data_IF_348653686019
#
_entry.id   IF_348653686019
#
_cell.length_a   1.000
_cell.length_b   1.000
_cell.length_c   1.000
_cell.angle_alpha   90.00
_cell.angle_beta   90.00
_cell.angle_gamma   90.00
#
_symmetry.space_group_name_H-M   'P 1'
#
loop_
_entity.id
_entity.type
_entity.pdbx_description
1 polymer ?
#
# COMPACT_ATOMS: atom_id res chain seq x y z
N UNK A 1 37.78 -7.55 -13.62
CA UNK A 1 37.04 -6.71 -15.07
C UNK A 1 36.96 -5.64 -14.34
N UNK A 2 36.98 -4.58 -15.30
CA UNK A 2 36.72 -3.45 -15.65
C UNK A 2 35.39 -3.33 -14.99
N UNK A 3 35.32 -2.64 -14.18
CA UNK A 3 33.39 -2.24 -13.27
C UNK A 3 32.75 -1.07 -14.63
N UNK A 4 31.77 -1.26 -14.89
CA UNK A 4 31.31 -0.50 -16.23
C UNK A 4 30.57 1.02 -15.60
N UNK A 5 30.74 2.04 -16.18
CA UNK A 5 29.96 3.11 -15.56
C UNK A 5 28.66 3.35 -14.69
N UNK A 6 27.16 2.68 -15.22
CA UNK A 6 26.51 2.37 -14.76
C UNK A 6 26.59 1.73 -13.35
N UNK A 7 27.31 0.37 -13.60
CA UNK A 7 27.25 -0.33 -12.14
C UNK A 7 28.07 0.97 -10.95
N UNK A 8 29.18 1.67 -11.44
CA UNK A 8 29.19 2.58 -9.95
C UNK A 8 28.10 3.58 -9.87
N UNK A 9 27.48 3.70 -10.68
CA UNK A 9 26.31 4.56 -10.54
C UNK A 9 25.08 3.91 -9.75
N UNK A 10 25.11 2.81 -9.79
CA UNK A 10 24.01 1.45 -8.81
C UNK A 10 24.44 1.56 -7.58
N UNK A 11 26.06 1.30 -7.62
CA UNK A 11 26.69 1.50 -6.69
C UNK A 11 26.57 2.23 -5.00
N UNK A 12 26.93 3.81 -6.05
CA UNK A 12 26.70 5.35 -5.50
C UNK A 12 25.38 5.33 -4.60
N UNK A 13 24.51 5.08 -5.79
CA UNK A 13 22.60 5.18 -5.35
C UNK A 13 22.34 4.09 -4.22
N UNK A 14 22.97 2.67 -3.79
CA UNK A 14 22.49 1.87 -3.05
C UNK A 14 23.72 2.35 -1.61
N UNK A 15 25.04 2.37 -1.79
CA UNK A 15 26.25 2.61 -0.41
C UNK A 15 25.27 4.07 0.05
N UNK A 16 25.02 5.26 -1.04
CA UNK A 16 25.15 6.44 -0.01
C UNK A 16 26.13 7.15 -0.32
N UNK A 17 27.37 6.98 -1.18
CA UNK A 17 28.55 7.22 -1.23
C UNK A 17 28.98 7.79 -2.83
N UNK A 18 29.63 9.12 -2.49
CA UNK A 18 29.34 10.00 -4.36
C UNK A 18 31.29 9.35 -4.37
N UNK A 19 32.05 7.55 -4.89
CA UNK A 19 33.16 7.06 -5.01
C UNK A 19 33.76 8.24 -6.04
N UNK A 20 34.95 8.56 -5.86
CA UNK A 20 35.63 9.08 -6.81
C UNK A 20 36.52 7.92 -7.50
N UNK A 21 36.81 6.67 -7.28
CA UNK A 21 37.07 5.54 -7.89
C UNK A 21 36.36 4.37 -7.34
N UNK A 22 36.13 3.44 -8.14
CA UNK A 22 36.03 1.96 -7.68
C UNK A 22 36.37 0.99 -8.86
N UNK A 23 37.19 -0.04 -7.87
CA UNK A 23 38.50 -1.14 -8.45
C UNK A 23 37.63 -2.96 -7.91
N UNK A 24 37.24 -3.78 -8.70
CA UNK A 24 37.07 -4.51 -8.70
C UNK A 24 37.98 -5.65 -8.89
N UNK A 25 38.69 -6.96 -8.10
CA UNK A 25 39.65 -8.01 -8.40
C UNK A 25 38.76 -9.51 -8.10
N UNK A 26 39.37 -10.43 -9.36
CA UNK A 26 39.13 -11.73 -9.00
C UNK A 26 40.17 -12.52 -9.03
N UNK A 27 40.95 -12.67 -7.16
CA UNK A 27 41.59 -13.31 -7.45
C UNK A 27 41.90 -14.83 -7.55
N UNK A 28 42.51 -15.41 -8.60
CA UNK A 28 42.26 -16.89 -8.55
C UNK A 28 43.41 -17.14 -7.14
N UNK A 29 43.16 -17.73 -6.22
CA UNK A 29 43.70 -18.07 -5.09
C UNK A 29 42.33 -19.14 -5.25
N UNK A 30 43.72 -20.39 -5.36
CA UNK A 30 43.43 -21.89 -5.07
C UNK A 30 43.06 -22.01 -3.47
N UNK A 31 41.66 -22.12 -2.50
CA UNK A 31 41.93 -22.70 -1.34
C UNK A 31 42.29 -24.01 -1.22
N UNK A 32 43.25 -24.26 0.01
CA UNK A 32 43.44 -25.50 0.22
C UNK A 32 42.54 -27.02 0.54
N UNK A 33 41.31 -25.94 0.83
CA UNK A 33 39.46 -26.61 0.96
C UNK A 33 39.36 -26.57 0.02
N UNK A 34 38.47 -28.01 -1.03
CA UNK A 34 37.49 -28.13 -1.15
C UNK A 34 36.24 -27.99 -1.83
N UNK A 35 35.51 -27.43 -0.51
CA UNK A 35 34.62 -26.90 -0.08
C UNK A 35 34.09 -25.44 -0.04
N UNK A 36 35.50 -25.00 0.28
CA UNK A 36 35.89 -23.40 -0.32
C UNK A 36 35.95 -22.86 -1.71
N UNK A 37 36.75 -23.86 -2.05
CA UNK A 37 36.95 -23.53 -3.50
C UNK A 37 36.03 -23.83 -4.65
N UNK A 38 34.64 -24.97 -4.08
CA UNK A 38 33.52 -24.77 -5.10
C UNK A 38 32.19 -23.55 -4.53
N UNK A 39 32.95 -23.11 -3.10
CA UNK A 39 31.79 -21.76 -2.97
C UNK A 39 32.06 -20.71 -3.56
N UNK A 40 33.37 -20.79 -3.87
CA UNK A 40 34.11 -19.25 -5.08
C UNK A 40 33.93 -19.52 -6.57
N UNK A 41 33.48 -20.50 -6.47
CA UNK A 41 33.85 -20.73 -8.34
C UNK A 41 32.28 -19.36 -9.16
N UNK A 42 31.52 -18.88 -8.14
CA UNK A 42 30.82 -17.74 -9.09
C UNK A 42 30.33 -18.04 -10.43
N UNK A 43 30.19 -19.22 -11.00
CA UNK A 43 29.22 -19.80 -12.32
C UNK A 43 30.51 -19.92 -13.45
N UNK A 44 31.77 -19.72 -12.90
CA UNK A 44 32.69 -19.42 -13.79
C UNK A 44 33.56 -21.17 -13.51
N UNK A 45 34.42 -21.29 -14.32
CA UNK A 45 35.45 -22.64 -14.31
C UNK A 45 36.81 -22.70 -12.90
N UNK A 46 36.50 -21.72 -12.42
CA UNK A 46 37.99 -21.21 -11.72
C UNK A 46 37.52 -20.58 -10.37
N UNK A 47 37.76 -21.13 -8.89
CA UNK A 47 37.82 -20.33 -7.21
C UNK A 47 38.25 -18.83 -7.70
N UNK A 48 37.16 -17.73 -7.43
CA UNK A 48 37.70 -15.98 -7.72
C UNK A 48 37.11 -15.91 -6.44
N UNK A 49 38.38 -15.41 -5.79
CA UNK A 49 38.29 -14.65 -4.24
C UNK A 49 37.80 -12.86 -4.72
N UNK A 50 36.83 -12.31 -4.47
CA UNK A 50 36.49 -10.97 -4.65
C UNK A 50 37.53 -10.45 -3.84
N UNK A 51 37.87 -9.10 -4.60
CA UNK A 51 38.62 -7.96 -3.80
C UNK A 51 38.48 -6.73 -3.96
N UNK A 52 37.95 -5.72 -3.22
CA UNK A 52 37.46 -4.61 -3.74
C UNK A 52 38.35 -3.31 -3.42
N UNK A 53 38.52 -2.06 -4.04
CA UNK A 53 39.31 -0.74 -4.04
C UNK A 53 38.63 -0.13 -4.94
N UNK A 54 38.29 1.08 -3.25
CA UNK A 54 37.49 2.33 -3.32
C UNK A 54 38.17 3.88 -2.91
N UNK A 55 38.02 4.90 -3.80
CA UNK A 55 37.99 6.12 -3.19
C UNK A 55 37.08 6.80 -2.98
N UNK A 56 37.01 7.33 -1.84
CA UNK A 56 35.83 8.62 -1.45
C UNK A 56 36.69 9.32 -0.86
N UNK A 57 36.21 10.83 -1.07
CA UNK A 57 36.70 12.16 -0.60
C UNK A 57 38.47 11.99 -0.67
N UNK A 58 39.12 11.56 -1.53
CA UNK A 58 40.63 11.25 -1.50
C UNK A 58 41.28 10.04 -0.57
N UNK A 59 40.43 9.56 0.13
CA UNK A 59 40.89 7.95 0.90
C UNK A 59 40.91 7.29 0.24
N UNK A 60 41.59 6.73 0.27
CA UNK A 60 41.81 5.20 -0.53
C UNK A 60 41.96 4.19 0.59
N UNK A 61 40.73 3.34 0.43
CA UNK A 61 40.47 1.95 1.08
C UNK A 61 39.98 1.05 0.69
N UNK A 62 39.77 -0.30 1.01
CA UNK A 62 39.96 -2.19 0.51
C UNK A 62 38.83 -2.52 1.11
N UNK A 63 38.29 -3.56 0.62
CA UNK A 63 36.93 -4.45 1.21
C UNK A 63 37.30 -4.74 2.76
N UNK A 64 38.46 -4.90 3.27
CA UNK A 64 38.58 -5.29 4.89
C UNK A 64 38.42 -4.07 5.08
N UNK A 65 38.29 -2.83 5.06
CA UNK A 65 37.52 -1.71 5.64
C UNK A 65 36.61 -0.64 5.40
N UNK A 66 35.80 -1.34 4.38
CA UNK A 66 34.60 -1.40 4.12
C UNK A 66 33.25 -1.45 5.44
N UNK A 67 32.24 -0.88 5.24
CA UNK A 67 31.53 -0.88 6.33
C UNK A 67 30.58 -2.16 6.23
N UNK A 68 30.14 -3.41 6.36
CA UNK A 68 29.04 -4.39 6.35
C UNK A 68 28.80 -4.36 5.19
N UNK A 69 27.04 -3.39 5.45
CA UNK A 69 26.67 -3.25 4.09
C UNK A 69 27.02 -2.62 3.17
N UNK A 70 28.40 -1.66 2.99
CA UNK A 70 29.02 -1.17 1.79
C UNK A 70 29.54 -2.59 1.24
N UNK A 71 30.24 -3.27 2.19
CA UNK A 71 31.05 -4.65 1.71
C UNK A 71 30.33 -5.41 0.71
N UNK A 72 29.11 -6.02 1.53
CA UNK A 72 27.88 -6.86 0.74
C UNK A 72 27.19 -6.29 -0.08
N UNK A 73 26.81 -4.93 -0.33
CA UNK A 73 26.85 -4.40 -1.53
C UNK A 73 27.58 -4.63 -3.05
N UNK A 74 28.94 -3.98 -2.69
CA UNK A 74 29.72 -4.94 -4.06
C UNK A 74 29.83 -6.36 -4.04
N UNK A 75 29.79 -6.79 -2.86
CA UNK A 75 29.73 -8.61 -3.14
C UNK A 75 28.63 -8.91 -3.67
N UNK A 76 27.34 -8.39 -3.40
CA UNK A 76 26.29 -8.93 -4.27
C UNK A 76 26.27 -8.50 -5.48
N UNK A 77 26.82 -7.14 -5.83
CA UNK A 77 26.39 -7.27 -7.58
C UNK A 77 27.80 -7.85 -8.29
N UNK A 78 29.16 -7.85 -7.40
CA UNK A 78 30.11 -8.56 -8.50
C UNK A 78 29.71 -10.06 -8.33
N UNK A 79 28.81 -10.66 -7.47
CA UNK A 79 28.46 -12.20 -7.96
C UNK A 79 27.47 -12.00 -9.01
N UNK A 80 26.52 -11.19 -9.28
CA UNK A 80 25.26 -10.56 -9.97
C UNK A 80 25.98 -10.67 -11.28
N UNK A 81 27.33 -10.41 -11.20
CA UNK A 81 28.08 -10.10 -12.49
C UNK A 81 28.56 -11.31 -12.98
N UNK A 82 29.42 -12.35 -11.90
CA UNK A 82 29.77 -13.38 -12.61
C UNK A 82 29.27 -14.50 -13.17
N UNK A 83 27.67 -14.07 -13.31
CA UNK A 83 26.54 -14.62 -13.59
C UNK A 83 26.04 -14.72 -14.96
N UNK A 84 26.44 -13.20 -15.35
CA UNK A 84 25.58 -12.42 -16.46
C UNK A 84 25.92 -13.05 -17.73
N UNK A 85 26.19 -14.57 -17.90
CA UNK A 85 26.10 -14.75 -19.05
C UNK A 85 25.08 -16.05 -18.81
N UNK A 86 24.57 -16.85 -17.67
CA UNK A 86 24.15 -18.00 -17.69
C UNK A 86 22.53 -16.97 -17.91
N UNK A 87 21.92 -17.84 -18.44
CA UNK A 87 20.45 -17.74 -18.92
C UNK A 87 19.83 -18.75 -18.28
N UNK A 88 18.37 -18.70 -17.88
CA UNK A 88 17.22 -19.42 -16.85
C UNK A 88 18.00 -19.07 -15.63
N UNK A 89 18.60 -18.33 -15.05
CA UNK A 89 19.13 -18.37 -13.40
C UNK A 89 18.06 -17.89 -12.18
N UNK A 90 17.69 -18.84 -11.64
CA UNK A 90 17.18 -18.30 -10.30
C UNK A 90 17.89 -17.67 -9.58
N UNK A 91 17.69 -16.93 -8.98
CA UNK A 91 18.92 -16.24 -7.77
C UNK A 91 17.68 -16.22 -6.57
N UNK A 92 18.70 -16.73 -5.36
CA UNK A 92 17.84 -16.83 -4.23
C UNK A 92 18.81 -16.24 -3.04
N UNK A 93 17.85 -14.70 -2.81
CA UNK A 93 18.93 -14.10 -1.71
C UNK A 93 18.31 -13.74 -0.70
N UNK A 94 18.62 -13.98 1.00
CA UNK A 94 18.37 -13.73 2.20
C UNK A 94 19.09 -12.49 2.40
N UNK A 95 17.63 -11.74 2.60
CA UNK A 95 17.75 -10.32 3.24
C UNK A 95 18.71 -9.73 2.38
N UNK A 96 18.87 -9.09 1.59
CA UNK A 96 19.97 -8.67 0.85
C UNK A 96 20.09 -6.97 1.27
N UNK A 97 19.13 -6.56 2.18
CA UNK A 97 19.00 -4.85 2.76
C UNK A 97 19.20 -5.42 4.15
N UNK A 98 19.96 -5.95 4.92
CA UNK A 98 20.40 -6.46 5.89
C UNK A 98 21.54 -5.38 6.03
N UNK A 99 21.77 -4.64 7.14
CA UNK A 99 22.51 -3.72 7.47
C UNK A 99 22.80 -2.69 6.15
N UNK A 100 22.18 -2.13 5.43
CA UNK A 100 21.66 -0.65 5.21
C UNK A 100 20.70 -0.08 5.55
N UNK A 101 20.94 1.15 5.45
CA UNK A 101 20.01 2.13 6.03
C UNK A 101 18.95 2.34 5.06
N UNK A 102 17.35 2.54 5.23
CA UNK A 102 16.22 2.01 4.94
C UNK A 102 16.20 2.51 3.14
N UNK A 103 16.49 4.44 3.14
CA UNK A 103 16.86 4.69 2.00
C UNK A 103 17.92 3.74 0.90
N UNK A 104 18.94 2.90 1.23
CA UNK A 104 19.81 2.18 0.15
C UNK A 104 19.11 0.83 0.60
N UNK A 105 18.18 0.35 1.57
CA UNK A 105 17.29 -1.25 1.03
C UNK A 105 16.63 -0.71 -0.26
N UNK A 106 15.43 0.10 -0.36
CA UNK A 106 14.87 1.09 -0.87
C UNK A 106 15.45 0.52 -2.45
N UNK A 107 16.69 1.55 -2.26
CA UNK A 107 17.39 1.51 -4.03
C UNK A 107 17.97 0.20 -4.51
N UNK A 108 18.47 -0.70 -3.67
CA UNK A 108 18.81 -2.27 -3.82
C UNK A 108 17.93 -2.48 -4.55
N UNK A 109 17.00 -2.61 -3.76
CA UNK A 109 16.10 -3.72 -4.26
C UNK A 109 15.37 -2.89 -5.72
N UNK A 110 14.71 -2.01 -5.85
CA UNK A 110 14.86 -1.22 -6.88
C UNK A 110 15.70 -1.49 -8.33
N UNK A 111 16.98 -1.68 -7.62
CA UNK A 111 18.15 -1.99 -8.76
C UNK A 111 17.61 -4.05 -9.29
N UNK A 112 17.51 -4.50 -7.97
CA UNK A 112 17.34 -5.83 -8.47
C UNK A 112 16.29 -6.19 -9.16
N UNK A 113 14.93 -5.28 -9.03
CA UNK A 113 13.71 -5.65 -9.63
C UNK A 113 14.24 -5.09 -11.28
N UNK A 114 14.75 -3.53 -11.43
CA UNK A 114 15.14 -3.39 -12.68
C UNK A 114 15.90 -4.46 -13.55
N UNK A 115 17.13 -5.02 -12.85
CA UNK A 115 18.30 -6.13 -12.89
C UNK A 115 17.14 -7.59 -13.94
N UNK A 116 16.27 -7.59 -13.16
CA UNK A 116 15.11 -8.87 -13.48
C UNK A 116 14.50 -8.39 -14.95
N UNK A 117 14.14 -7.21 -14.70
CA UNK A 117 13.51 -6.40 -15.98
C UNK A 117 14.61 -6.42 -17.54
N UNK A 118 15.33 -6.49 -17.30
CA UNK A 118 16.32 -5.82 -18.08
C UNK A 118 16.98 -7.32 -18.92
N UNK A 119 16.78 -8.58 -17.80
CA UNK A 119 17.36 -9.82 -18.08
C UNK A 119 16.21 -10.91 -18.25
N UNK A 120 15.16 -9.84 -18.44
CA UNK A 120 13.94 -10.95 -18.49
C UNK A 120 13.75 -11.81 -20.10
N UNK A 121 14.27 -11.44 -21.15
CA UNK A 121 14.24 -12.57 -22.40
C UNK A 121 14.84 -13.52 -22.04
N UNK A 122 15.87 -13.43 -21.03
CA UNK A 122 17.17 -14.27 -20.70
C UNK A 122 16.86 -15.32 -19.49
N UNK A 123 15.37 -14.97 -18.85
CA UNK A 123 14.79 -16.21 -17.95
C UNK A 123 14.95 -15.94 -16.67
N UNK A 124 15.47 -14.65 -16.17
CA UNK A 124 16.33 -14.54 -14.94
C UNK A 124 15.11 -14.22 -13.70
N UNK A 125 15.21 -14.89 -12.70
CA UNK A 125 14.46 -14.92 -11.98
C UNK A 125 15.20 -14.54 -10.06
N UNK A 126 14.27 -13.38 -9.83
CA UNK A 126 14.77 -13.49 -8.15
C UNK A 126 14.06 -13.61 -7.45
N UNK A 127 13.88 -14.33 -6.16
CA UNK A 127 13.49 -14.32 -5.04
C UNK A 127 14.12 -14.05 -3.53
N UNK A 128 13.64 -13.20 -2.81
CA UNK A 128 14.15 -12.44 -1.83
C UNK A 128 13.30 -12.41 -0.48
N UNK A 129 13.81 -12.77 0.31
CA UNK A 129 13.30 -12.49 1.81
C UNK A 129 14.13 -10.96 2.56
N UNK A 130 12.69 -10.99 2.95
CA UNK A 130 13.11 -9.33 3.51
C UNK A 130 12.14 -9.31 4.63
N UNK A 131 12.01 -8.48 6.15
CA UNK A 131 11.68 -7.82 6.74
C UNK A 131 11.28 -6.52 6.63
N UNK A 132 11.67 -5.47 5.14
CA UNK A 132 11.54 -4.03 6.12
C UNK A 132 10.61 -3.97 5.02
N UNK A 133 9.31 -3.49 5.66
CA UNK A 133 8.35 -3.35 5.98
C UNK A 133 7.67 -1.96 4.54
N UNK A 134 8.91 -1.21 4.26
CA UNK A 134 8.76 -0.27 2.37
C UNK A 134 8.32 -1.38 1.69
N UNK A 135 9.37 -2.18 1.65
CA UNK A 135 9.71 -2.99 0.45
C UNK A 135 8.80 -4.20 0.50
N UNK A 136 8.09 -4.61 1.74
CA UNK A 136 6.61 -5.55 1.92
C UNK A 136 5.55 -4.92 0.76
N UNK A 137 5.07 -3.52 1.59
CA UNK A 137 4.30 -2.51 0.64
C UNK A 137 4.45 -2.49 -0.62
N UNK A 138 5.61 -2.23 -1.21
CA UNK A 138 5.95 -2.38 -2.71
C UNK A 138 5.34 -3.58 -3.21
N UNK A 139 5.73 -4.82 -2.70
CA UNK A 139 5.70 -6.05 -3.24
C UNK A 139 4.42 -6.45 -3.26
N UNK A 140 3.33 -5.97 -2.17
CA UNK A 140 2.28 -5.94 -2.27
C UNK A 140 0.87 -5.16 -3.37
N UNK A 141 1.49 -4.07 -3.42
CA UNK A 141 1.29 -3.17 -4.75
C UNK A 141 1.61 -3.74 -5.92
N UNK A 142 2.33 -4.37 -6.24
CA UNK A 142 3.00 -5.21 -7.43
C UNK A 142 2.42 -6.50 -7.84
N UNK A 143 2.30 -6.99 -7.11
CA UNK A 143 1.20 -8.22 -6.92
C UNK A 143 2.63 -9.28 -6.80
N UNK A 144 3.60 -9.08 -6.13
CA UNK A 144 4.71 -9.99 -6.05
C UNK A 144 5.06 -10.64 -4.63
N UNK A 145 4.10 -10.40 -3.59
CA UNK A 145 4.62 -10.48 -2.25
C UNK A 145 4.11 -12.20 -1.74
N UNK A 146 4.89 -12.87 -1.44
CA UNK A 146 4.25 -14.31 -0.93
C UNK A 146 4.91 -14.08 0.64
N UNK A 147 3.50 -14.47 1.43
CA UNK A 147 3.85 -14.81 2.69
C UNK A 147 4.10 -15.81 3.04
N UNK A 148 5.12 -16.37 3.91
CA UNK A 148 5.13 -17.88 4.56
C UNK A 148 4.79 -17.97 5.89
N UNK A 149 3.84 -18.69 6.69
CA UNK A 149 3.68 -18.70 7.87
C UNK A 149 3.87 -20.46 8.59
N UNK A 150 3.92 -20.86 9.53
CA UNK A 150 3.93 -22.21 9.94
C UNK A 150 2.33 -22.24 10.77
N UNK A 151 1.63 -23.16 10.04
CA UNK A 151 -0.05 -23.21 10.63
C UNK A 151 0.17 -23.69 11.90
N UNK A 152 -1.22 -23.83 13.11
CA UNK A 152 -1.05 -24.73 14.16
C UNK A 152 -0.75 -26.43 13.99
N UNK A 153 -1.01 -26.73 12.89
CA UNK A 153 -0.25 -28.19 13.02
C UNK A 153 1.36 -28.27 12.62
N UNK A 154 1.50 -27.16 12.26
CA UNK A 154 3.21 -27.51 11.99
C UNK A 154 3.56 -26.78 10.37
N UNK A 155 2.54 -27.58 9.65
CA UNK A 155 2.75 -27.39 8.35
C UNK A 155 3.25 -25.67 7.65
N UNK A 156 4.25 -25.91 6.88
CA UNK A 156 4.39 -24.27 6.29
C UNK A 156 3.22 -24.23 5.13
N UNK A 157 2.79 -23.12 5.07
CA UNK A 157 1.50 -22.29 4.59
C UNK A 157 2.26 -21.17 3.63
N UNK A 158 1.57 -20.99 2.54
CA UNK A 158 2.23 -19.49 1.65
C UNK A 158 0.81 -19.34 1.39
N UNK A 159 0.87 -17.39 1.26
CA UNK A 159 -0.16 -16.85 1.15
C UNK A 159 0.56 -15.98 -0.23
N UNK A 160 -0.42 -15.97 -1.48
CA UNK A 160 0.42 -14.79 -2.30
C UNK A 160 -0.50 -13.90 -2.09
N UNK A 161 0.12 -12.37 -1.81
CA UNK A 161 -0.70 -10.83 -2.27
C UNK A 161 -2.01 -10.38 -2.80
N UNK A 162 -1.91 -11.79 -4.30
CA UNK A 162 -3.03 -11.34 -5.19
C UNK A 162 -4.46 -12.45 -4.77
N UNK A 163 -3.87 -13.15 -4.03
CA UNK A 163 -5.13 -14.45 -3.02
C UNK A 163 -5.66 -13.49 -1.71
N UNK A 164 -4.70 -12.73 -1.13
CA UNK A 164 -5.07 -12.06 0.18
C UNK A 164 -4.58 -10.62 -0.20
N UNK A 165 -4.96 -9.66 -0.59
CA UNK A 165 -4.07 -7.96 -0.04
C UNK A 165 -4.03 -7.68 1.28
N UNK A 166 -4.53 -8.24 2.67
CA UNK A 166 -4.34 -8.33 3.72
C UNK A 166 -3.20 -8.91 4.30
N UNK A 167 -3.02 -9.39 3.35
CA UNK A 167 -1.69 -10.74 4.81
C UNK A 167 -0.51 -10.29 4.83
N UNK A 168 0.22 -9.01 3.80
CA UNK A 168 1.22 -7.91 4.47
C UNK A 168 0.55 -7.55 5.93
N UNK A 169 -0.56 -7.09 5.97
CA UNK A 169 -0.78 -6.53 7.64
C UNK A 169 -0.27 -6.85 8.79
N UNK A 170 -0.40 -8.43 8.67
CA UNK A 170 0.46 -8.77 9.68
C UNK A 170 1.90 -8.49 9.61
N UNK A 171 2.88 -8.15 9.31
CA UNK A 171 3.67 -7.54 9.24
C UNK A 171 4.53 -6.33 8.97
N UNK A 172 3.47 -5.72 8.32
CA UNK A 172 3.28 -3.70 8.05
C UNK A 172 2.86 -3.51 9.14
N UNK A 173 3.38 -2.16 10.20
CA UNK A 173 3.03 -1.51 10.95
C UNK A 173 2.17 -0.75 10.04
N UNK A 174 0.80 -0.49 10.54
CA UNK A 174 -0.37 0.60 9.82
C UNK A 174 0.05 1.16 9.45
N UNK A 175 -0.61 1.83 8.38
CA UNK A 175 0.29 2.93 7.55
C UNK A 175 -0.05 4.08 8.03
N UNK A 176 0.57 5.13 7.97
CA UNK A 176 -0.04 6.50 8.28
C UNK A 176 -1.41 7.14 7.59
N UNK A 177 -2.23 7.30 8.72
CA UNK A 177 -3.07 8.42 8.04
C UNK A 177 -2.98 9.36 6.67
N UNK A 178 -3.00 9.24 5.95
CA UNK A 178 -2.91 10.38 4.55
C UNK A 178 -3.79 11.30 4.32
N UNK A 179 -4.73 10.91 4.77
CA UNK A 179 -6.22 11.65 4.61
C UNK A 179 -7.45 11.66 5.24
N UNK A 180 -8.53 12.51 5.89
CA UNK A 180 -9.26 12.73 6.58
C UNK A 180 -10.21 13.25 6.17
N UNK A 181 -11.78 12.22 6.29
CA UNK A 181 -13.17 12.92 5.64
C UNK A 181 -13.62 12.97 6.47
N UNK A 182 -14.34 14.34 6.65
CA UNK A 182 -15.31 14.80 7.58
C UNK A 182 -16.67 14.32 6.81
N UNK A 183 -17.82 13.62 7.85
CA UNK A 183 -18.95 13.45 7.36
C UNK A 183 -19.90 13.82 8.29
N UNK A 184 -21.08 13.70 7.43
CA UNK A 184 -22.06 14.48 8.59
C UNK A 184 -22.59 13.64 9.57
N UNK A 185 -23.24 12.53 9.64
CA UNK A 185 -23.33 11.75 10.82
C UNK A 185 -22.85 10.12 10.53
N UNK A 186 -23.47 9.51 11.41
CA UNK A 186 -22.85 7.78 11.33
C UNK A 186 -23.63 6.84 10.12
N UNK A 187 -24.56 7.22 9.70
CA UNK A 187 -24.92 6.49 8.44
C UNK A 187 -23.98 6.83 7.13
N UNK A 188 -23.95 8.41 7.14
CA UNK A 188 -22.94 8.99 6.04
C UNK A 188 -21.74 8.10 6.24
N UNK A 189 -20.87 7.96 7.46
CA UNK A 189 -19.87 7.70 7.70
C UNK A 189 -19.62 5.57 7.51
N UNK A 190 -20.75 5.33 7.85
CA UNK A 190 -20.61 3.62 7.35
C UNK A 190 -20.95 3.33 5.39
N UNK A 191 -21.35 4.56 5.07
CA UNK A 191 -21.93 4.44 3.72
C UNK A 191 -20.96 4.45 3.04
N UNK A 192 -19.84 6.10 3.32
CA UNK A 192 -18.50 6.70 2.91
C UNK A 192 -17.32 5.37 3.02
N UNK A 193 -17.74 4.55 4.73
CA UNK A 193 -16.79 4.00 4.20
C UNK A 193 -16.56 2.63 3.18
N UNK A 194 -17.98 1.76 3.14
CA UNK A 194 -18.44 1.07 1.95
C UNK A 194 -18.09 1.54 0.73
N UNK A 195 -18.22 2.44 0.43
CA UNK A 195 -17.78 3.66 -0.94
C UNK A 195 -16.07 3.28 -0.89
N UNK A 196 -15.66 3.57 -0.08
CA UNK A 196 -14.18 3.48 0.05
C UNK A 196 -13.68 2.59 -0.51
N UNK A 197 -14.52 0.98 0.34
CA UNK A 197 -13.55 -0.58 0.06
C UNK A 197 -13.66 -0.57 -1.35
N UNK A 198 -14.30 -0.11 -2.12
CA UNK A 198 -14.19 -0.58 -3.94
C UNK A 198 -13.05 0.04 -4.47
N UNK A 199 -12.31 1.26 -3.61
CA UNK A 199 -11.05 1.66 -4.11
C UNK A 199 -9.94 1.11 -3.95
N UNK A 200 -9.91 -0.12 -3.27
CA UNK A 200 -8.66 -1.15 -2.89
C UNK A 200 -8.02 -0.84 -1.48
N UNK A 201 -7.37 -1.58 -0.65
CA UNK A 201 -6.93 -1.81 0.77
C UNK A 201 -6.08 -0.40 1.13
N UNK A 202 -5.33 0.13 0.09
CA UNK A 202 -4.83 1.06 0.47
C UNK A 202 -5.35 2.46 0.64
N UNK A 203 -6.45 2.44 -0.02
CA UNK A 203 -6.84 3.77 0.13
C UNK A 203 -7.62 3.86 1.87
N UNK A 204 -8.14 2.78 1.63
CA UNK A 204 -9.33 2.10 3.16
C UNK A 204 -8.01 2.51 3.93
N UNK A 205 -7.09 2.05 4.27
CA UNK A 205 -5.83 1.97 5.37
C UNK A 205 -5.04 3.39 5.53
N UNK A 206 -5.33 4.07 4.62
CA UNK A 206 -4.85 5.56 4.82
C UNK A 206 -6.01 6.67 4.73
N UNK A 207 -7.31 6.18 4.85
CA UNK A 207 -8.26 6.87 5.30
C UNK A 207 -8.79 6.99 6.26
N UNK A 208 -8.71 7.95 7.45
CA UNK A 208 -9.67 8.02 8.29
C UNK A 208 -11.03 8.83 8.18
N UNK A 209 -12.60 8.19 8.06
CA UNK A 209 -13.29 8.78 8.36
C UNK A 209 -13.81 9.51 9.45
N UNK A 210 -14.43 10.18 10.00
CA UNK A 210 -14.78 11.31 11.09
C UNK A 210 -16.44 11.71 10.69
N UNK A 211 -17.12 11.14 11.66
CA UNK A 211 -18.58 11.70 11.47
C UNK A 211 -18.87 12.99 12.86
N UNK A 212 -19.23 14.28 11.86
CA UNK A 212 -20.18 14.91 12.83
C UNK A 212 -20.98 15.08 13.34
N UNK A 213 -21.76 16.21 13.59
CA UNK A 213 -22.94 16.15 14.34
C UNK A 213 -24.11 17.16 13.02
N UNK A 214 -24.06 17.01 11.53
CA UNK A 214 -24.45 17.26 10.55
C UNK A 214 -23.68 18.03 10.02
N UNK A 215 -24.37 18.57 8.35
CA UNK A 215 -24.00 19.19 7.72
C UNK A 215 -23.36 21.22 8.51
N UNK A 216 -23.86 21.48 9.72
CA UNK A 216 -23.69 22.75 9.79
C UNK A 216 -22.06 22.15 10.63
N UNK A 217 -22.21 21.38 11.30
CA UNK A 217 -20.72 21.33 11.77
C UNK A 217 -19.51 21.14 11.11
N UNK A 218 -19.68 20.33 9.87
CA UNK A 218 -19.10 20.19 8.56
C UNK A 218 -18.63 21.70 8.21
N UNK A 219 -19.65 22.48 7.70
CA UNK A 219 -19.66 23.66 7.38
C UNK A 219 -18.47 25.10 8.76
N UNK A 220 -18.74 24.74 9.99
CA UNK A 220 -18.02 25.16 11.11
C UNK A 220 -16.29 24.75 11.26
N UNK A 221 -16.34 23.09 11.01
CA UNK A 221 -15.00 22.70 10.72
C UNK A 221 -14.23 23.55 9.61
N UNK A 222 -14.75 23.32 8.23
CA UNK A 222 -14.17 24.16 7.19
C UNK A 222 -14.02 25.20 7.18
N UNK A 223 -14.22 26.28 8.40
CA UNK A 223 -14.19 27.22 8.46
C UNK A 223 -12.74 28.11 9.44
N UNK A 224 -12.63 26.61 10.31
CA UNK A 224 -11.27 26.81 11.29
C UNK A 224 -10.51 25.88 11.01
N UNK A 225 -10.93 24.81 10.10
CA UNK A 225 -9.45 24.10 9.76
C UNK A 225 -8.20 24.50 8.94
N UNK A 226 -6.85 24.30 9.84
CA UNK A 226 -5.20 24.93 9.64
C UNK A 226 -5.22 24.75 7.84
N UNK A 227 -4.79 25.50 7.17
CA UNK A 227 -4.91 26.43 5.71
C UNK A 227 -4.05 25.16 4.90
N UNK A 228 -4.18 24.46 3.90
CA UNK A 228 -3.95 23.48 3.30
C UNK A 228 -2.45 23.33 2.70
N UNK A 229 -1.68 24.97 2.39
CA UNK A 229 -0.30 24.78 2.23
C UNK A 229 0.70 24.43 3.04
N UNK A 230 0.45 24.02 4.67
CA UNK A 230 0.98 23.25 5.98
C UNK A 230 0.75 22.10 6.07
N UNK A 231 -0.10 21.21 5.46
CA UNK A 231 -0.35 19.85 6.23
C UNK A 231 -0.24 18.93 5.51
N UNK A 232 0.30 18.13 5.97
CA UNK A 232 1.31 16.49 5.46
C UNK A 232 -0.29 15.61 5.08
N UNK A 233 -1.48 15.84 6.18
CA UNK A 233 -2.68 15.41 6.15
C UNK A 233 -3.58 16.39 5.07
N UNK A 234 -4.80 15.29 4.30
CA UNK A 234 -5.41 16.12 3.43
C UNK A 234 -6.72 15.83 4.37
N UNK A 235 -7.47 17.23 4.36
CA UNK A 235 -8.41 16.80 4.78
C UNK A 235 -9.99 17.06 3.49
N UNK A 236 -11.22 16.09 3.36
CA UNK A 236 -12.60 16.34 2.67
C UNK A 236 -13.63 16.72 3.33
N UNK A 237 -14.25 17.24 3.36
CA UNK A 237 -15.96 17.43 2.99
C UNK A 237 -16.78 15.91 2.55
N UNK A 238 -17.28 15.65 3.19
CA UNK A 238 -18.61 14.24 2.68
C UNK A 238 -19.63 14.85 2.86
N UNK A 239 -20.61 15.37 2.36
CA UNK A 239 -22.13 16.08 2.44
C UNK A 239 -22.96 14.76 1.72
N UNK A 240 -23.78 14.73 2.63
CA UNK A 240 -25.07 14.08 1.94
C UNK A 240 -25.45 14.80 0.27
N UNK A 241 -26.16 13.52 0.13
CA UNK A 241 -26.68 13.58 -1.64
C UNK A 241 -27.41 14.94 -1.56
N UNK A 242 -28.23 14.65 -0.09
CA UNK A 242 -29.66 16.12 -0.92
C UNK A 242 -29.25 17.27 -0.36
N UNK A 243 -27.47 17.75 0.46
CA UNK A 243 -26.86 18.90 0.21
C UNK A 243 -26.68 19.44 -0.92
N UNK A 244 -26.49 18.27 -2.38
CA UNK A 244 -26.52 18.93 -3.11
C UNK A 244 -27.33 20.16 -3.85
N UNK A 245 -26.20 21.14 -3.95
CA UNK A 245 -27.27 22.80 -4.43
C UNK A 245 -27.48 23.17 -3.16
N UNK A 246 -27.85 23.14 -1.47
CA UNK A 246 -28.10 23.70 -0.32
C UNK A 246 -26.73 24.58 0.17
N UNK A 247 -25.71 23.56 0.02
CA UNK A 247 -24.33 24.21 0.57
C UNK A 247 -23.96 24.93 -0.31
N UNK A 248 -23.71 26.09 0.21
CA UNK A 248 -22.82 27.15 -0.37
C UNK A 248 -21.49 26.94 -0.28
N UNK A 249 -20.66 25.72 -1.11
CA UNK A 249 -19.58 25.88 -0.85
C UNK A 249 -18.64 27.15 -2.14
N UNK A 250 -18.03 27.79 -1.68
CA UNK A 250 -17.80 28.56 -2.60
C UNK A 250 -16.74 28.07 -3.56
N UNK A 251 -16.91 28.07 -4.88
CA UNK A 251 -16.49 27.66 -5.65
C UNK A 251 -14.96 28.49 -5.91
N UNK A 252 -13.73 27.42 -5.63
CA UNK A 252 -12.50 27.33 -6.12
C UNK A 252 -12.26 28.37 -5.67
N UNK A 253 -12.39 28.81 -4.05
CA UNK A 253 -10.88 29.19 -3.68
C UNK A 253 -9.68 28.24 -2.96
N UNK A 254 -8.58 28.63 -3.64
CA UNK A 254 -7.45 27.47 -3.55
C UNK A 254 -6.74 27.13 -2.20
N UNK A 255 -7.83 28.32 -1.05
CA UNK A 255 -7.78 28.24 0.52
C UNK A 255 -8.33 27.64 1.05
N UNK A 256 -9.28 26.72 0.57
CA UNK A 256 -10.17 25.74 1.05
C UNK A 256 -9.94 24.29 0.79
N UNK A 257 -10.30 23.47 2.00
CA UNK A 257 -10.01 22.09 1.48
C UNK A 257 -11.87 21.61 0.97
N UNK A 258 -11.36 20.35 -0.05
CA UNK A 258 -12.93 19.67 -1.18
C UNK A 258 -13.83 19.78 -0.17
N UNK A 259 -14.86 20.00 -1.51
CA UNK A 259 -15.89 19.07 -0.61
C UNK A 259 -16.43 18.28 -1.51
N UNK A 260 -16.70 17.28 -1.59
CA UNK A 260 -17.76 16.49 -2.16
C UNK A 260 -18.87 15.70 -1.28
N UNK A 261 -20.08 14.90 -2.18
CA UNK A 261 -21.25 14.54 -1.75
C UNK A 261 -21.36 13.23 -1.98
N UNK A 262 -22.20 12.31 -1.11
CA UNK A 262 -21.93 11.26 -1.57
C UNK A 262 -23.46 11.02 -2.42
N UNK A 263 -23.04 9.67 -3.02
CA UNK A 263 -23.86 9.23 -4.20
C UNK A 263 -25.51 10.21 -3.87
N UNK A 264 -25.96 9.99 -5.33
CA UNK A 264 -27.43 10.43 -5.49
C UNK A 264 -27.60 12.20 -5.01
N UNK A 265 -29.19 12.27 -4.85
CA UNK A 265 -29.85 13.62 -4.31
C UNK A 265 -30.54 12.98 -2.61
N UNK A 266 -30.28 12.17 -2.18
CA UNK A 266 -31.03 11.43 -1.28
C UNK A 266 -30.23 11.68 0.04
N UNK A 267 -30.67 11.30 0.98
CA UNK A 267 -29.52 11.39 2.31
C UNK A 267 -29.56 9.77 2.73
N UNK A 268 -27.92 9.34 3.35
CA UNK A 268 -27.57 8.31 3.91
C UNK A 268 -28.99 7.08 3.79
N UNK A 269 -30.09 7.31 5.03
CA UNK A 269 -30.65 6.33 5.88
C UNK A 269 -31.83 6.35 4.41
N UNK A 270 -32.19 7.33 3.52
CA UNK A 270 -33.35 6.63 2.25
C UNK A 270 -32.20 5.85 1.74
N UNK A 271 -31.10 5.80 1.40
CA UNK A 271 -30.36 5.22 0.72
C UNK A 271 -30.13 3.79 0.94
N UNK A 272 -30.12 3.57 2.06
CA UNK A 272 -29.54 2.00 3.04
C UNK A 272 -31.01 1.72 3.43
N UNK A 273 -31.70 2.28 3.51
CA UNK A 273 -33.65 1.50 3.75
C UNK A 273 -34.11 0.94 3.02
N UNK A 274 -33.74 1.50 1.35
CA UNK A 274 -34.31 0.83 0.21
C UNK A 274 -34.01 -0.44 0.23
N UNK A 275 -32.48 -1.19 0.94
CA UNK A 275 -32.32 -2.61 0.76
C UNK A 275 -33.19 -3.47 1.16
N UNK A 276 -33.72 -4.30 -0.06
CA UNK A 276 -34.63 -5.33 0.43
C UNK A 276 -34.05 -6.77 0.23
N UNK A 277 -32.90 -7.08 0.13
CA UNK A 277 -32.30 -8.30 0.08
C UNK A 277 -32.42 -8.72 1.23
N UNK A 278 -33.18 -9.91 2.17
CA UNK A 278 -33.68 -9.98 3.24
C UNK A 278 -32.39 -11.05 3.26
N UNK A 279 -32.47 -11.67 2.28
CA UNK A 279 -31.05 -12.88 2.41
C UNK A 279 -29.61 -12.56 3.00
N UNK A 280 -29.12 -11.75 1.80
CA UNK A 280 -28.23 -11.07 2.08
C UNK A 280 -27.73 -10.46 3.25
N UNK A 281 -28.78 -9.40 4.01
CA UNK A 281 -28.44 -8.82 5.18
C UNK A 281 -28.68 -9.92 6.38
N UNK A 282 -29.30 -10.73 6.04
CA UNK A 282 -29.50 -11.53 7.04
C UNK A 282 -27.97 -12.70 7.20
N UNK A 283 -27.32 -12.92 6.17
CA UNK A 283 -26.18 -13.99 5.98
C UNK A 283 -25.38 -12.62 7.12
N UNK A 284 -25.10 -11.54 6.58
CA UNK A 284 -24.02 -10.52 7.33
C UNK A 284 -24.36 -10.04 8.39
N UNK A 285 -25.78 -10.29 8.70
CA UNK A 285 -25.82 -9.56 10.45
C UNK A 285 -25.65 -11.01 11.23
N UNK A 286 -25.74 -12.38 10.54
CA UNK A 286 -25.29 -13.63 11.45
C UNK A 286 -26.84 -14.13 11.68
N UNK A 287 -28.04 -13.64 11.35
CA UNK A 287 -29.23 -14.18 11.49
C UNK A 287 -29.99 -14.89 10.91
N UNK A 288 -30.67 -15.39 11.78
CA UNK A 288 -31.98 -15.84 10.43
C UNK A 288 -32.45 -15.23 9.90
N UNK A 289 -32.87 -15.86 9.00
CA UNK A 289 -33.32 -15.03 7.51
C UNK A 289 -34.75 -14.44 7.89
N UNK A 290 -35.83 -15.80 8.81
CA UNK A 290 -37.12 -15.25 9.35
C UNK A 290 -36.98 -14.66 10.50
N UNK A 291 -35.97 -14.35 11.16
CA UNK A 291 -35.90 -13.32 12.53
C UNK A 291 -36.05 -11.89 11.50
N UNK A 292 -34.81 -11.34 10.49
CA UNK A 292 -34.97 -10.35 10.01
C UNK A 292 -35.87 -9.59 9.12
N UNK A 293 -37.03 -10.86 8.40
CA UNK A 293 -37.96 -10.64 7.62
C UNK A 293 -38.74 -10.24 8.46
N UNK A 294 -39.06 -10.81 9.80
CA UNK A 294 -39.76 -10.56 10.32
C UNK A 294 -39.91 -8.83 11.33
N UNK A 295 -38.57 -8.40 11.77
CA UNK A 295 -38.37 -7.11 11.46
C UNK A 295 -38.71 -5.97 10.98
N UNK A 296 -38.29 -6.87 9.74
CA UNK A 296 -38.44 -5.57 8.46
C UNK A 296 -39.72 -5.48 8.04
N UNK A 297 -41.08 -6.57 8.32
CA UNK A 297 -42.17 -6.31 8.42
C UNK A 297 -42.89 -5.21 9.17
N UNK A 298 -42.52 -5.76 10.64
CA UNK A 298 -43.20 -4.73 11.89
C UNK A 298 -43.12 -3.33 11.27
N UNK A 299 -41.19 -2.72 10.71
CA UNK A 299 -40.71 -1.51 10.31
C UNK A 299 -41.28 -1.14 8.96
N UNK A 300 -42.81 -1.82 8.37
CA UNK A 300 -42.83 -1.49 6.95
C UNK A 300 -43.60 -0.38 6.84
N UNK A 301 -43.10 0.46 6.13
CA UNK A 301 -44.15 1.80 6.59
C UNK A 301 -43.72 2.78 7.15
N UNK A 302 -42.69 2.72 7.99
CA UNK A 302 -42.15 3.80 9.06
C UNK A 302 -41.26 4.72 7.74
N UNK A 303 -40.46 5.80 8.08
CA UNK A 303 -39.85 6.54 7.69
C UNK A 303 -38.33 5.91 7.15
N UNK A 304 -37.95 6.29 6.30
CA UNK A 304 -36.27 5.71 6.33
C UNK A 304 -35.48 5.72 7.39
N UNK A 305 -35.22 7.06 8.58
CA UNK A 305 -34.44 6.89 9.97
C UNK A 305 -35.27 5.92 10.77
N UNK A 306 -36.33 5.99 11.14
CA UNK A 306 -37.24 5.27 11.79
C UNK A 306 -36.97 3.63 11.31
N UNK A 307 -36.65 3.47 9.82
CA UNK A 307 -36.79 2.07 9.62
C UNK A 307 -35.45 1.54 9.88
N UNK A 308 -34.18 2.34 9.63
CA UNK A 308 -33.00 2.36 9.65
C UNK A 308 -32.75 1.95 11.51
N UNK A 309 -32.90 2.50 12.29
CA UNK A 309 -32.95 2.73 13.81
C UNK A 309 -33.51 1.72 14.56
N UNK A 310 -35.33 1.38 14.06
CA UNK A 310 -35.24 0.06 14.29
C UNK A 310 -34.50 -1.31 14.25
N UNK A 311 -33.99 -1.42 13.04
CA UNK A 311 -32.95 -2.42 12.63
C UNK A 311 -31.95 -2.54 13.42
N UNK A 312 -31.38 -1.33 13.67
CA UNK A 312 -30.05 -1.01 14.84
C UNK A 312 -30.31 -1.20 16.22
N UNK A 313 -31.35 -1.35 16.52
CA UNK A 313 -31.73 -1.29 18.00
C UNK A 313 -32.12 -2.59 18.30
N UNK A 314 -32.32 -3.55 17.32
CA UNK A 314 -32.84 -5.00 17.61
C UNK A 314 -31.31 -5.67 16.79
N UNK A 315 -30.54 -5.45 16.11
CA UNK A 315 -29.43 -6.01 15.88
C UNK A 315 -28.35 -5.66 16.14
N UNK A 316 -28.17 -4.44 16.75
CA UNK A 316 -26.93 -3.41 16.96
C UNK A 316 -26.52 -2.74 15.45
N UNK A 317 -26.54 -1.06 16.31
CA UNK A 317 -26.35 -0.06 15.28
C UNK A 317 -25.71 -0.54 14.15
N UNK A 318 -24.02 -0.88 14.97
CA UNK A 318 -22.75 -0.65 13.96
C UNK A 318 -23.08 -1.86 12.67
N UNK A 319 -23.64 -2.65 12.92
CA UNK A 319 -23.48 -4.24 12.42
C UNK A 319 -24.44 -3.87 11.49
N UNK A 320 -25.75 -3.55 11.67
CA UNK A 320 -26.99 -2.96 10.55
C UNK A 320 -26.68 -1.93 9.52
N UNK A 321 -25.34 -0.90 10.19
CA UNK A 321 -25.20 0.11 9.20
C UNK A 321 -24.06 -0.17 8.28
N UNK A 322 -23.20 -0.92 8.87
CA UNK A 322 -22.16 -1.46 7.80
C UNK A 322 -22.84 -2.31 6.69
N UNK A 323 -23.35 -3.86 7.53
CA UNK A 323 -24.26 -4.42 6.41
C UNK A 323 -25.07 -3.68 5.44
N UNK A 324 -25.98 -2.66 5.63
CA UNK A 324 -26.97 -2.20 4.78
C UNK A 324 -26.18 -1.39 3.72
N UNK A 325 -25.00 -0.32 4.00
CA UNK A 325 -23.99 0.21 3.24
C UNK A 325 -23.42 -0.61 2.48
N UNK A 326 -23.02 -1.87 2.76
CA UNK A 326 -22.14 -2.75 1.88
C UNK A 326 -22.94 -3.29 0.65
N UNK A 327 -24.36 -3.34 1.25
CA UNK A 327 -25.23 -4.38 0.43
C UNK A 327 -25.43 -2.99 -0.83
N UNK A 328 -25.62 -1.91 0.00
CA UNK A 328 -25.89 -0.50 -1.18
C UNK A 328 -25.26 -0.55 -2.05
N UNK A 329 -23.39 -0.23 -1.73
CA UNK A 329 -22.49 -0.11 -2.65
C UNK A 329 -22.50 -1.63 -3.80
N UNK A 330 -23.18 -2.74 -3.21
CA UNK A 330 -22.69 -3.78 -3.96
C UNK A 330 -23.99 -4.11 -5.35
N UNK A 331 -24.85 -3.15 -4.93
CA UNK A 331 -26.69 -2.83 -5.57
C UNK A 331 -25.87 -1.64 -6.30
N UNK A 332 -25.35 -1.00 -6.42
CA UNK A 332 -24.94 0.30 -6.95
C UNK A 332 -23.80 0.99 -7.07
N UNK A 333 -22.69 -0.37 -8.10
CA UNK A 333 -21.15 0.01 -8.13
C UNK A 333 -21.25 1.06 -8.89
N UNK A 334 -21.78 1.95 -10.05
CA UNK A 334 -21.37 2.74 -10.63
C UNK A 334 -21.50 3.95 -10.30
N UNK A 335 -22.09 4.38 -9.26
CA UNK A 335 -22.53 5.36 -8.04
C UNK A 335 -21.38 5.02 -7.23
N UNK A 336 -21.16 4.12 -6.75
CA UNK A 336 -19.93 4.23 -6.31
C UNK A 336 -18.53 4.49 -6.49
N UNK A 337 -18.51 3.96 -7.88
CA UNK A 337 -17.61 4.02 -9.03
C UNK A 337 -16.85 5.76 -9.28
N UNK A 338 -18.26 6.93 -9.48
CA UNK A 338 -18.62 7.91 -9.54
C UNK A 338 -18.34 8.77 -8.73
N UNK A 339 -18.46 8.31 -7.40
CA UNK A 339 -18.58 8.90 -6.02
C UNK A 339 -16.26 8.81 -5.44
N UNK A 340 -15.70 7.72 -5.94
CA UNK A 340 -14.37 7.88 -5.70
C UNK A 340 -13.75 8.52 -6.95
N UNK A 341 -14.69 8.51 -8.25
CA UNK A 341 -13.82 9.37 -9.23
C UNK A 341 -14.10 11.01 -8.78
N UNK A 342 -15.14 11.09 -8.45
CA UNK A 342 -15.03 12.96 -7.83
C UNK A 342 -14.15 12.80 -6.24
N UNK A 343 -13.99 12.12 -5.44
CA UNK A 343 -12.63 12.07 -4.47
C UNK A 343 -11.82 12.19 -4.76
N UNK A 344 -11.16 11.60 -5.69
CA UNK A 344 -9.87 11.48 -6.79
C UNK A 344 -9.53 12.72 -7.21
N UNK A 345 -10.68 13.54 -7.84
CA UNK A 345 -10.51 14.27 -8.52
C UNK A 345 -10.53 15.52 -8.02
N UNK A 346 -11.16 15.48 -6.33
CA UNK A 346 -11.41 17.05 -5.35
C UNK A 346 -9.60 16.78 -4.96
N UNK A 347 -8.92 15.83 -4.89
CA UNK A 347 -7.43 15.81 -4.52
C UNK A 347 -7.12 16.39 -5.70
N UNK A 348 -6.78 15.77 -6.68
CA UNK A 348 -5.91 16.19 -7.87
C UNK A 348 -6.20 17.42 -8.89
N UNK A 349 -7.51 18.07 -9.02
CA UNK A 349 -7.34 19.57 -9.19
C UNK A 349 -6.52 20.54 -8.35
N UNK A 350 -6.69 19.84 -6.74
CA UNK A 350 -5.84 20.47 -5.86
C UNK A 350 -4.54 20.52 -6.15
N UNK A 351 -4.07 19.84 -6.92
CA UNK A 351 -2.29 20.05 -6.99
C UNK A 351 -2.26 20.71 -8.53
N UNK A 352 -2.86 20.88 -9.34
CA UNK A 352 -2.45 21.75 -10.22
C UNK A 352 -2.48 23.49 -10.14
N UNK A 353 -3.30 23.54 -8.95
CA UNK A 353 -3.60 24.77 -8.31
C UNK A 353 -2.03 25.59 -7.42
N UNK A 354 -1.28 24.01 -6.66
CA UNK A 354 0.14 23.91 -6.48
C UNK A 354 1.80 24.35 -6.86
N UNK A 355 0.90 24.03 -8.50
CA UNK A 355 2.29 24.27 -9.30
C UNK A 355 2.51 25.41 -10.22
N UNK A 356 1.44 26.41 -10.32
CA UNK A 356 1.26 27.44 -10.96
C UNK A 356 1.22 28.43 -10.00
#
# INVERSE_FOLDING_TARGET
>A
MPISSQRIDDLKRVVGRDYDQVDWYGFDIVPGDDDIAEALTWGSDQPLTPYFEARYRSTSYTGATMGLGEYSTHLLFWVLQQYDHVDDLVILIDEPDAYLPPAAASGLLARLLNLCKERRDRGWRVVISTHSADIIADAVSLSAFIYLDIDHEGNTVSTHSSEDPTVADVLLARPPIKQVLFVEDETAHYLTQALLATSGHDVVATTSVVWGRGSGNLKALGDHLPRREQNSLRYAFVYDGDQRGKTFIPANSSDRWPAVFLPTSLDPDTLISRINDVESLSRRLGQATASVARVLGVLEGSDPHDRVNGLADRFGRQLVLRALSALWVEENNAEAESFIADLQNAFLDNRRSQNA
#
